data_IF_679111158600
#
_entry.id   IF_679111158600
#
_cell.length_a   1.000
_cell.length_b   1.000
_cell.length_c   1.000
_cell.angle_alpha   90.00
_cell.angle_beta   90.00
_cell.angle_gamma   90.00
#
_symmetry.space_group_name_H-M   'P 1'
#
loop_
_entity.id
_entity.type
_entity.pdbx_description
1 polymer ?
#
# COMPACT_ATOMS: atom_id res chain seq x y z
N UNK A 1 -13.04 -12.20 6.83
CA UNK A 1 -11.34 -11.79 7.00
C UNK A 1 -10.74 -11.39 5.52
N UNK A 2 -10.07 -10.32 5.95
CA UNK A 2 -9.37 -9.59 5.03
C UNK A 2 -7.85 -9.63 5.22
N UNK A 3 -6.39 -10.03 4.15
CA UNK A 3 -5.56 -10.20 3.96
C UNK A 3 -4.90 -9.40 3.06
N UNK A 4 -3.89 -8.36 3.49
CA UNK A 4 -3.18 -7.53 2.37
C UNK A 4 -2.84 -8.57 1.37
N UNK A 5 -2.65 -7.78 0.26
CA UNK A 5 -2.39 -8.27 -1.21
C UNK A 5 -0.78 -8.88 -1.48
N UNK A 6 -0.51 -8.09 -1.19
CA UNK A 6 1.64 -8.47 -0.87
C UNK A 6 1.75 -9.65 0.37
N UNK A 7 1.39 -9.55 1.06
CA UNK A 7 1.20 -10.25 2.15
C UNK A 7 0.76 -12.50 1.67
N UNK A 8 -0.68 -11.74 0.97
CA UNK A 8 -1.21 -13.03 0.42
C UNK A 8 -0.08 -13.53 -0.66
N UNK A 9 0.56 -12.50 -1.84
CA UNK A 9 1.75 -13.11 -2.47
C UNK A 9 2.30 -13.81 -2.09
N UNK A 10 3.56 -13.34 -0.88
CA UNK A 10 4.23 -14.14 0.00
C UNK A 10 3.71 -15.15 0.91
N UNK A 11 2.70 -15.05 1.06
CA UNK A 11 2.19 -16.71 1.77
C UNK A 11 2.05 -17.62 0.59
N UNK A 12 1.53 -16.81 -0.70
CA UNK A 12 1.28 -18.31 -1.34
C UNK A 12 3.15 -18.48 -2.22
N UNK A 13 3.46 -18.12 -2.09
CA UNK A 13 5.25 -18.24 -2.30
C UNK A 13 5.69 -19.52 -1.75
N UNK A 14 5.47 -18.83 -0.26
CA UNK A 14 6.15 -20.35 1.04
C UNK A 14 5.09 -21.31 1.17
N UNK A 15 3.73 -21.46 0.52
CA UNK A 15 3.15 -22.60 0.12
C UNK A 15 4.02 -23.68 -0.71
N UNK A 16 3.60 -22.73 -1.98
CA UNK A 16 4.11 -23.60 -3.10
C UNK A 16 5.70 -23.78 -3.32
N UNK A 17 6.77 -22.89 -2.63
CA UNK A 17 7.96 -23.58 -2.28
C UNK A 17 8.02 -25.00 -1.90
N UNK A 18 6.72 -25.32 -0.60
CA UNK A 18 6.67 -26.54 -0.26
C UNK A 18 7.63 -27.07 0.67
N UNK A 19 8.05 -25.53 1.33
CA UNK A 19 9.54 -25.60 2.21
C UNK A 19 10.35 -25.38 1.83
N UNK A 20 10.85 -25.62 0.47
CA UNK A 20 11.96 -25.17 0.18
C UNK A 20 11.96 -23.15 0.25
N UNK A 21 11.53 -22.46 0.50
CA UNK A 21 11.86 -21.11 0.66
C UNK A 21 12.62 -20.49 1.59
N UNK A 22 13.21 -21.65 2.50
CA UNK A 22 14.13 -21.75 3.72
C UNK A 22 15.57 -21.87 3.18
N UNK A 23 15.33 -22.73 1.71
CA UNK A 23 16.45 -22.30 1.22
C UNK A 23 17.11 -21.04 0.17
N UNK A 24 16.25 -20.37 0.08
CA UNK A 24 15.77 -19.43 -1.36
C UNK A 24 16.24 -17.92 -0.19
N UNK A 25 15.81 -17.89 1.06
CA UNK A 25 16.64 -16.85 1.82
C UNK A 25 16.91 -17.53 3.38
N UNK A 26 17.89 -16.18 4.01
CA UNK A 26 18.60 -16.23 5.01
C UNK A 26 18.61 -15.32 5.71
N UNK A 27 18.85 -15.38 7.30
CA UNK A 27 18.85 -14.20 7.99
C UNK A 27 19.35 -13.31 7.82
N UNK A 28 18.96 -11.98 8.01
CA UNK A 28 19.15 -10.70 7.68
C UNK A 28 19.33 -10.49 6.05
N UNK A 29 18.11 -10.92 5.34
CA UNK A 29 17.34 -10.90 4.30
C UNK A 29 16.62 -9.75 4.44
N UNK A 30 16.34 -8.83 3.78
CA UNK A 30 15.07 -7.83 3.19
C UNK A 30 14.27 -8.40 1.86
N UNK A 31 13.24 -8.88 2.20
CA UNK A 31 12.49 -9.13 1.11
C UNK A 31 11.52 -7.98 0.45
N UNK A 32 11.97 -7.64 -0.73
CA UNK A 32 11.14 -6.48 -1.32
C UNK A 32 9.91 -7.35 -2.17
N UNK A 33 8.60 -7.06 -1.96
CA UNK A 33 7.50 -7.44 -2.31
C UNK A 33 6.61 -5.97 -3.41
N UNK A 34 6.91 -6.52 -4.73
CA UNK A 34 6.55 -5.70 -5.64
C UNK A 34 4.94 -6.23 -6.17
N UNK A 35 4.06 -5.82 -5.77
CA UNK A 35 2.62 -6.02 -6.86
C UNK A 35 2.33 -4.68 -7.44
N UNK A 36 2.11 -5.48 -8.31
CA UNK A 36 1.15 -4.39 -9.72
C UNK A 36 0.22 -5.08 -10.60
N UNK A 37 -1.07 -4.49 -9.83
CA UNK A 37 -2.25 -4.84 -10.14
C UNK A 37 -3.06 -4.35 -11.76
N UNK A 38 -3.73 -4.81 -11.64
CA UNK A 38 -4.66 -3.90 -12.55
C UNK A 38 -4.92 -2.32 -12.65
N UNK A 39 -5.16 -2.22 -11.04
CA UNK A 39 -5.69 -0.78 -10.55
C UNK A 39 -4.42 -0.06 -9.92
N UNK A 40 -3.75 -0.90 -8.74
CA UNK A 40 -2.52 -0.16 -8.15
C UNK A 40 -1.23 -1.09 -7.68
N UNK A 41 -0.72 -0.62 -7.61
CA UNK A 41 0.52 -0.73 -6.89
C UNK A 41 0.85 -1.04 -5.87
N UNK A 42 1.75 -1.96 -5.04
CA UNK A 42 1.75 -2.08 -3.62
C UNK A 42 3.19 -2.76 -3.42
N UNK A 43 3.93 -1.67 -2.35
CA UNK A 43 5.24 -2.36 -2.06
C UNK A 43 5.03 -2.79 -0.60
N UNK A 44 5.72 -4.34 -0.07
CA UNK A 44 6.03 -4.19 1.38
C UNK A 44 7.55 -5.21 1.57
N UNK A 45 7.92 -4.69 2.42
CA UNK A 45 9.57 -4.77 3.09
C UNK A 45 9.27 -6.40 3.94
N UNK A 46 9.98 -7.33 4.33
CA UNK A 46 9.36 -8.17 4.57
C UNK A 46 11.25 -8.94 5.25
N UNK A 47 11.60 -8.65 6.57
CA UNK A 47 13.10 -9.18 7.01
C UNK A 47 12.92 -10.39 7.53
N UNK A 48 13.97 -11.21 6.99
CA UNK A 48 14.44 -12.80 8.02
C UNK A 48 15.03 -12.33 8.62
N UNK A 49 14.29 -13.29 10.16
CA UNK A 49 15.20 -12.92 11.05
C UNK A 49 15.44 -14.82 11.42
N UNK A 50 16.33 -14.64 12.83
CA UNK A 50 16.20 -16.17 13.78
C UNK A 50 15.37 -15.86 15.13
N UNK A 51 14.01 -16.90 15.27
CA UNK A 51 14.26 -17.03 16.43
C UNK A 51 13.88 -18.11 16.88
N UNK A 52 14.28 -18.38 18.01
CA UNK A 52 14.22 -20.06 18.51
C UNK A 52 14.55 -21.07 17.62
N UNK A 53 15.76 -20.71 17.04
CA UNK A 53 16.48 -21.11 15.72
C UNK A 53 15.27 -21.85 14.71
N UNK A 54 14.73 -20.91 14.58
CA UNK A 54 13.62 -21.74 13.25
C UNK A 54 13.90 -20.30 12.46
N UNK A 55 13.68 -19.58 11.35
CA UNK A 55 12.96 -18.45 10.04
C UNK A 55 12.19 -18.27 10.73
N UNK A 56 12.16 -16.67 10.63
CA UNK A 56 10.65 -16.27 10.95
C UNK A 56 10.96 -14.78 9.67
N UNK A 57 9.67 -14.73 9.23
CA UNK A 57 9.36 -13.62 8.70
C UNK A 57 8.41 -12.24 9.42
N UNK A 58 9.02 -11.69 9.09
CA UNK A 58 8.69 -10.26 9.45
C UNK A 58 8.50 -9.02 8.44
N UNK A 59 7.10 -8.52 8.74
CA UNK A 59 6.92 -7.21 7.90
C UNK A 59 7.14 -6.29 8.74
N UNK A 60 8.35 -5.46 7.81
CA UNK A 60 8.95 -4.57 8.36
C UNK A 60 8.11 -2.69 7.71
N UNK A 61 7.68 -2.75 6.79
CA UNK A 61 7.13 -1.99 6.17
C UNK A 61 6.13 -1.84 5.32
N UNK A 62 4.88 -1.43 5.18
CA UNK A 62 3.79 -1.51 3.76
C UNK A 62 4.06 -0.22 3.30
N UNK A 63 4.08 0.32 2.20
CA UNK A 63 4.00 1.27 1.21
C UNK A 63 2.19 1.73 0.97
N UNK A 64 2.28 3.17 1.16
CA UNK A 64 0.88 3.57 0.46
C UNK A 64 0.57 2.94 -0.69
N UNK A 65 -1.01 2.61 -0.73
CA UNK A 65 -1.79 1.95 -1.88
C UNK A 65 -1.63 3.15 -3.02
N UNK A 66 -0.92 3.24 -3.88
CA UNK A 66 -0.77 3.67 -5.05
C UNK A 66 -2.35 3.21 -6.49
N UNK A 67 -3.20 3.92 -6.70
CA UNK A 67 -3.89 4.03 -7.71
C UNK A 67 -3.13 4.17 -8.73
N UNK A 68 -2.10 3.05 -9.34
CA UNK A 68 -1.53 2.92 -10.54
C UNK A 68 -1.35 1.79 -11.02
N UNK A 69 -1.66 1.44 -12.15
CA UNK A 69 -1.51 -0.18 -12.31
C UNK A 69 -1.68 -0.50 -14.05
N UNK A 70 -2.27 -1.77 -14.52
CA UNK A 70 -1.89 -1.64 -15.48
C UNK A 70 -3.22 -1.36 -16.67
N UNK A 71 -4.34 -1.02 -15.83
CA UNK A 71 -5.33 0.33 -16.24
C UNK A 71 -5.05 1.44 -16.81
N UNK A 72 -4.08 2.25 -16.40
CA UNK A 72 -3.19 3.38 -16.58
C UNK A 72 -2.50 3.19 -18.16
N UNK A 73 -1.96 2.11 -17.88
CA UNK A 73 -1.14 1.63 -19.10
C UNK A 73 -2.03 1.02 -20.37
N UNK A 74 -2.72 0.68 -20.14
CA UNK A 74 -4.20 0.31 -21.18
C UNK A 74 -4.28 1.81 -21.54
N UNK A 75 -4.80 2.67 -20.88
CA UNK A 75 -5.50 4.05 -21.24
C UNK A 75 -4.25 4.80 -21.94
N UNK A 76 -2.91 4.59 -21.83
CA UNK A 76 -2.04 5.39 -22.24
C UNK A 76 -1.58 4.80 -23.59
N UNK A 77 -1.78 3.41 -23.71
CA UNK A 77 -0.92 2.89 -25.07
C UNK A 77 -2.21 3.35 -26.06
N UNK A 78 -3.92 3.29 -25.70
CA UNK A 78 -5.17 3.48 -26.10
C UNK A 78 -5.14 5.60 -26.79
N UNK A 79 -4.46 6.11 -25.66
CA UNK A 79 -4.28 7.38 -26.27
C UNK A 79 -2.89 7.48 -27.59
N UNK A 80 -2.19 6.28 -27.50
CA UNK A 80 -0.76 6.54 -28.25
C UNK A 80 -1.94 6.21 -30.11
N UNK A 81 -2.59 5.47 -29.98
CA UNK A 81 -3.21 4.63 -31.08
C UNK A 81 -4.55 5.81 -31.39
N UNK A 82 -5.44 6.26 -30.33
CA UNK A 82 -6.19 7.20 -31.10
C UNK A 82 -5.50 8.43 -31.15
N UNK A 83 -4.07 8.88 -30.96
CA UNK A 83 -3.31 9.90 -31.83
C UNK A 83 -2.87 9.27 -33.23
N UNK A 84 -2.15 8.46 -33.40
CA UNK A 84 -2.85 7.74 -34.96
C UNK A 84 -3.85 8.12 -35.76
N UNK A 85 -4.81 7.36 -35.31
CA UNK A 85 -6.21 7.67 -35.84
C UNK A 85 -6.58 9.41 -36.03
N UNK A 86 -6.68 10.20 -35.66
CA UNK A 86 -6.51 11.40 -35.13
C UNK A 86 -5.71 12.56 -35.98
N UNK A 87 -4.73 11.56 -36.84
CA UNK A 87 -3.20 12.32 -37.56
C UNK A 87 -4.09 12.11 -38.68
N UNK A 88 -4.79 10.73 -39.19
CA UNK A 88 -5.12 10.24 -40.67
C UNK A 88 -6.84 10.81 -40.60
N UNK A 89 -7.61 11.90 -39.45
CA UNK A 89 -8.65 12.62 -39.64
C UNK A 89 -9.94 11.65 -39.04
N UNK A 90 -9.64 10.48 -38.47
CA UNK A 90 -10.25 10.09 -37.76
C UNK A 90 -10.62 10.57 -36.02
N UNK A 91 -12.05 10.99 -35.95
CA UNK A 91 -12.61 11.37 -34.58
C UNK A 91 -12.76 9.95 -33.93
N UNK A 92 -12.47 9.99 -32.27
CA UNK A 92 -12.68 8.73 -31.58
C UNK A 92 -14.11 9.36 -30.50
N UNK A 93 -15.39 8.91 -30.35
CA UNK A 93 -16.34 8.65 -29.49
C UNK A 93 -15.76 8.38 -28.04
N UNK A 94 -16.42 8.37 -26.94
CA UNK A 94 -15.94 7.93 -25.57
C UNK A 94 -16.28 6.52 -25.87
N UNK A 95 -17.24 5.44 -26.54
CA UNK A 95 -17.46 4.57 -26.42
C UNK A 95 -16.29 3.96 -27.18
N UNK A 96 -15.94 4.00 -28.46
CA UNK A 96 -14.47 3.86 -29.07
C UNK A 96 -13.38 3.98 -28.16
N UNK A 97 -13.62 4.91 -27.70
CA UNK A 97 -12.24 5.05 -26.86
C UNK A 97 -12.29 4.24 -25.73
N UNK A 98 -13.42 3.64 -25.15
CA UNK A 98 -12.83 2.37 -24.64
C UNK A 98 -12.87 1.27 -24.96
N UNK A 99 -13.45 0.96 -25.83
CA UNK A 99 -13.61 -0.19 -26.74
C UNK A 99 -11.65 -0.34 -27.42
N UNK A 100 -11.31 0.65 -27.69
CA UNK A 100 -9.74 0.67 -28.10
C UNK A 100 -8.72 0.50 -26.95
N UNK A 101 -9.45 0.88 -24.97
CA UNK A 101 -8.68 0.59 -24.67
C UNK A 101 -8.63 -0.61 -24.02
N UNK A 102 -9.61 -1.78 -23.91
CA UNK A 102 -10.24 -2.86 -24.21
C UNK A 102 -9.00 -3.59 -25.48
N UNK A 103 -8.80 -2.94 -26.36
CA UNK A 103 -8.15 -3.61 -27.25
C UNK A 103 -6.75 -3.39 -27.00
N UNK A 104 -6.06 -2.70 -26.81
CA UNK A 104 -5.21 -1.90 -26.21
C UNK A 104 -4.38 -3.03 -25.26
N UNK A 105 -5.23 -3.06 -24.17
CA UNK A 105 -5.04 -4.50 -22.98
C UNK A 105 -4.03 -5.79 -24.05
N UNK A 106 -5.13 -6.22 -24.35
CA UNK A 106 -5.10 -7.64 -25.45
C UNK A 106 -3.56 -7.52 -26.20
N UNK A 107 -3.27 -6.52 -26.85
CA UNK A 107 -2.58 -5.93 -27.81
C UNK A 107 -1.22 -6.04 -26.60
N UNK A 108 -1.21 -5.46 -25.64
CA UNK A 108 -0.05 -5.11 -24.64
C UNK A 108 0.45 -6.48 -24.23
N UNK A 109 -0.28 -7.32 -23.74
CA UNK A 109 -0.66 -8.69 -23.25
C UNK A 109 0.27 -9.65 -24.02
N UNK A 110 -0.15 -9.69 -25.50
CA UNK A 110 0.67 -10.27 -26.67
C UNK A 110 1.84 -10.11 -26.71
N UNK A 111 2.18 -8.66 -27.19
CA UNK A 111 3.36 -8.04 -27.33
C UNK A 111 4.46 -8.37 -26.68
N UNK A 112 4.07 -7.68 -25.01
CA UNK A 112 4.79 -8.28 -23.94
C UNK A 112 5.05 -9.77 -23.40
N UNK A 113 4.49 -10.54 -23.94
CA UNK A 113 4.21 -12.09 -23.35
C UNK A 113 5.60 -12.41 -23.92
N UNK A 114 6.07 -13.78 -22.83
CA UNK A 114 7.21 -14.20 -22.72
C UNK A 114 7.59 -15.07 -24.19
N UNK A 115 8.54 -14.97 -24.26
CA UNK A 115 8.66 -15.62 -25.87
C UNK A 115 7.86 -15.15 -27.33
N UNK A 116 7.06 -14.07 -26.94
CA UNK A 116 6.74 -13.45 -28.07
C UNK A 116 7.27 -12.85 -29.35
N UNK A 117 7.18 -13.32 -30.57
CA UNK A 117 7.89 -12.95 -31.33
C UNK A 117 7.07 -11.90 -32.50
N UNK A 118 6.29 -11.02 -31.85
CA UNK A 118 5.02 -10.42 -32.53
C UNK A 118 5.60 -8.80 -32.47
N UNK A 119 6.18 -8.46 -33.99
CA UNK A 119 6.38 -6.92 -33.81
C UNK A 119 5.47 -5.69 -33.56
N UNK A 120 4.32 -6.42 -34.33
CA UNK A 120 3.27 -5.38 -34.16
C UNK A 120 1.46 -6.36 -33.73
N UNK A 121 0.72 -5.59 -33.40
CA UNK A 121 -0.86 -6.07 -33.10
C UNK A 121 -2.33 -5.35 -33.58
N UNK A 122 -2.72 -5.87 -34.68
CA UNK A 122 -3.60 -4.87 -35.42
C UNK A 122 -4.91 -4.47 -33.96
N UNK A 123 -4.95 -3.34 -34.22
CA UNK A 123 -6.42 -2.61 -33.87
C UNK A 123 -7.51 -2.66 -34.52
N UNK A 124 -8.55 -3.10 -34.18
CA UNK A 124 -9.67 -2.69 -34.91
C UNK A 124 -11.04 -1.97 -33.88
N UNK A 125 -11.34 -0.68 -34.17
CA UNK A 125 -11.89 -0.06 -33.69
C UNK A 125 -13.59 0.15 -34.09
N UNK A 126 -14.24 -0.21 -33.41
CA UNK A 126 -15.44 -0.57 -34.29
C UNK A 126 -16.41 0.88 -34.61
N UNK A 127 -16.95 1.20 -35.44
CA UNK A 127 -17.64 2.25 -36.04
C UNK A 127 -19.10 2.35 -35.69
N UNK A 128 -19.83 3.37 -35.42
CA UNK A 128 -21.51 3.18 -34.64
C UNK A 128 -22.01 3.56 -36.20
N UNK A 129 -22.62 2.49 -37.27
CA UNK A 129 -23.98 2.62 -37.88
C UNK A 129 -24.55 1.00 -38.71
N UNK A 130 -25.87 1.67 -38.77
CA UNK A 130 -26.68 0.86 -39.83
C UNK A 130 -25.71 0.04 -40.77
N UNK A 131 -24.44 0.53 -41.24
CA UNK A 131 -24.36 -0.19 -42.75
C UNK A 131 -23.98 -1.32 -42.84
N UNK A 132 -24.46 -2.54 -43.12
CA UNK A 132 -23.65 -3.72 -42.94
C UNK A 132 -22.13 -4.20 -43.11
N UNK A 133 -21.77 -2.62 -43.97
CA UNK A 133 -19.75 -2.42 -44.90
C UNK A 133 -19.52 -1.29 -43.78
N UNK A 134 -20.04 -1.58 -42.51
CA UNK A 134 -19.44 0.31 -42.12
C UNK A 134 -18.18 0.25 -41.48
N UNK A 135 -17.43 0.63 -42.14
CA UNK A 135 -15.86 1.03 -42.08
C UNK A 135 -15.54 0.60 -40.30
N UNK A 136 -15.03 -0.60 -39.49
CA UNK A 136 -14.04 -0.61 -39.09
C UNK A 136 -12.74 0.00 -39.32
N UNK A 137 -12.42 1.26 -37.93
CA UNK A 137 -11.10 1.66 -37.94
C UNK A 137 -10.07 0.66 -37.42
N UNK A 138 -9.09 0.70 -38.54
CA UNK A 138 -7.92 -0.50 -38.59
C UNK A 138 -6.99 0.38 -38.65
N UNK A 139 -5.98 -0.18 -37.01
CA UNK A 139 -4.74 0.38 -37.39
C UNK A 139 -3.69 -0.71 -36.47
N UNK A 140 -2.38 -0.31 -35.80
CA UNK A 140 -1.75 -1.29 -35.38
C UNK A 140 -0.91 -0.93 -34.13
N UNK A 141 -0.63 -1.39 -33.05
CA UNK A 141 0.07 -1.56 -32.20
C UNK A 141 1.26 -1.96 -31.81
N UNK A 142 2.95 -1.56 -32.08
CA UNK A 142 3.83 -2.13 -32.32
C UNK A 142 4.71 -2.08 -30.95
N UNK A 143 5.71 -3.43 -31.22
CA UNK A 143 6.08 -3.46 -29.66
C UNK A 143 7.00 -2.55 -29.05
N UNK A 144 8.03 -1.81 -30.49
CA UNK A 144 8.56 -0.45 -29.90
C UNK A 144 7.45 0.81 -29.52
N UNK A 145 6.25 0.92 -30.26
CA UNK A 145 5.46 2.19 -29.36
C UNK A 145 4.95 1.60 -27.72
N UNK A 146 4.97 -0.07 -27.80
CA UNK A 146 4.74 -0.08 -26.15
C UNK A 146 5.36 -0.16 -25.33
N UNK A 147 6.96 -0.35 -26.05
CA UNK A 147 8.01 -0.78 -25.13
C UNK A 147 8.60 0.39 -24.62
N UNK A 148 8.07 2.12 -25.66
CA UNK A 148 8.43 3.03 -25.55
C UNK A 148 7.71 3.84 -24.33
N UNK A 149 5.87 3.29 -24.34
CA UNK A 149 5.31 3.63 -23.73
C UNK A 149 5.20 3.19 -22.13
N UNK A 150 5.69 2.56 -22.27
CA UNK A 150 5.42 1.31 -20.63
C UNK A 150 7.04 1.39 -20.01
N UNK A 151 7.83 1.26 -20.58
CA UNK A 151 8.97 0.63 -19.89
C UNK A 151 9.69 2.38 -19.61
N UNK A 152 9.64 3.00 -20.83
CA UNK A 152 10.22 4.72 -20.55
C UNK A 152 9.53 5.54 -19.90
N UNK A 153 7.92 5.69 -19.56
CA UNK A 153 7.23 6.18 -19.12
C UNK A 153 6.73 5.63 -17.74
N UNK A 154 6.71 4.58 -17.74
CA UNK A 154 5.75 3.69 -16.08
C UNK A 154 7.18 3.28 -15.38
N UNK A 155 8.11 3.16 -16.19
CA UNK A 155 9.46 2.68 -15.47
C UNK A 155 10.65 3.03 -15.67
N UNK A 156 10.73 4.36 -15.86
CA UNK A 156 11.54 5.44 -16.21
C UNK A 156 12.81 5.32 -15.28
N UNK A 157 14.37 5.32 -15.95
CA UNK A 157 15.47 5.01 -15.31
C UNK A 157 15.57 6.29 -14.14
N UNK A 158 15.58 6.41 -13.11
CA UNK A 158 16.39 7.16 -12.00
C UNK A 158 16.88 7.23 -11.17
N UNK A 159 17.25 7.85 -10.40
CA UNK A 159 17.95 7.71 -9.44
C UNK A 159 17.16 7.40 -7.81
N UNK A 160 17.96 6.92 -7.06
CA UNK A 160 17.14 6.47 -6.14
C UNK A 160 16.95 7.70 -4.62
N UNK A 161 17.39 8.87 -4.94
CA UNK A 161 16.57 10.17 -4.66
C UNK A 161 15.32 10.66 -5.51
N UNK A 162 14.89 10.07 -6.63
CA UNK A 162 13.71 10.17 -6.64
C UNK A 162 12.51 10.77 -6.41
N UNK A 163 11.70 11.46 -6.76
CA UNK A 163 10.48 11.40 -5.43
C UNK A 163 9.32 11.71 -7.33
N UNK A 164 7.96 10.98 -6.35
CA UNK A 164 6.89 11.59 -7.36
C UNK A 164 6.50 12.74 -7.74
N UNK A 165 6.74 13.48 -8.70
CA UNK A 165 6.04 14.41 -8.78
C UNK A 165 4.53 14.33 -9.00
N UNK A 166 4.76 15.90 -7.94
CA UNK A 166 3.35 16.43 -7.51
C UNK A 166 2.76 17.57 -8.01
N UNK A 167 1.66 17.58 -9.35
CA UNK A 167 1.29 18.75 -9.75
C UNK A 167 0.26 19.27 -9.31
N UNK A 168 0.27 20.71 -9.14
CA UNK A 168 -0.63 21.29 -8.90
C UNK A 168 -2.19 20.96 -9.17
N UNK A 169 -3.00 20.63 -8.12
CA UNK A 169 -4.08 20.38 -8.84
C UNK A 169 -4.91 22.03 -8.73
N UNK A 170 -5.48 21.73 -9.58
CA UNK A 170 -6.98 22.75 -9.87
C UNK A 170 -7.74 22.88 -8.73
N UNK A 171 -8.26 24.00 -8.80
CA UNK A 171 -9.12 24.45 -7.64
C UNK A 171 -10.46 23.52 -7.97
N UNK A 172 -10.99 23.40 -9.03
CA UNK A 172 -12.08 22.48 -8.92
C UNK A 172 -11.61 20.84 -9.78
N UNK A 173 -11.67 19.90 -9.31
CA UNK A 173 -11.67 18.26 -9.90
C UNK A 173 -12.73 17.69 -10.00
N UNK A 174 -13.42 16.93 -10.83
CA UNK A 174 -14.36 15.80 -11.00
C UNK A 174 -14.19 14.85 -9.92
N UNK A 175 -15.32 14.73 -9.11
CA UNK A 175 -15.16 13.76 -7.77
C UNK A 175 -14.71 12.17 -8.81
N UNK A 176 -13.73 11.85 -8.36
CA UNK A 176 -13.15 10.28 -8.71
C UNK A 176 -12.47 9.69 -7.66
N UNK A 177 -12.00 9.00 -7.95
CA UNK A 177 -11.08 8.13 -7.61
C UNK A 177 -9.14 8.84 -7.29
N UNK A 178 -8.85 8.87 -6.43
CA UNK A 178 -7.24 9.34 -5.75
C UNK A 178 -6.29 9.12 -6.73
N UNK A 179 -6.54 9.11 -8.29
CA UNK A 179 -5.14 8.18 -9.12
C UNK A 179 -3.86 9.00 -8.90
N UNK A 180 -2.76 8.12 -9.00
CA UNK A 180 -1.43 8.37 -9.26
C UNK A 180 -1.39 9.96 -9.76
N UNK A 181 -0.60 11.10 -9.52
CA UNK A 181 -0.51 12.22 -10.33
C UNK A 181 1.43 11.53 -11.30
N UNK A 182 1.61 10.98 -10.92
CA UNK A 182 3.07 10.44 -11.63
C UNK A 182 2.66 9.12 -11.69
N UNK A 183 2.60 8.83 -13.05
CA UNK A 183 2.80 7.43 -13.50
C UNK A 183 3.97 6.63 -13.37
N UNK A 184 5.33 7.30 -13.11
CA UNK A 184 6.71 6.37 -13.04
C UNK A 184 6.62 5.35 -11.60
N UNK A 185 6.47 4.52 -11.29
CA UNK A 185 6.87 3.11 -10.50
C UNK A 185 7.84 3.08 -9.82
N UNK A 186 9.00 3.41 -10.38
CA UNK A 186 10.33 3.58 -9.85
C UNK A 186 10.34 4.58 -9.05
N UNK A 187 9.60 6.05 -9.47
CA UNK A 187 9.78 6.91 -8.63
C UNK A 187 9.00 6.96 -7.33
N UNK A 188 7.71 6.27 -7.28
CA UNK A 188 7.10 5.60 -5.89
C UNK A 188 8.09 4.40 -5.27
N UNK A 189 9.01 3.71 -5.97
CA UNK A 189 9.64 2.87 -5.58
C UNK A 189 10.58 3.50 -4.68
N UNK A 190 11.59 4.34 -5.71
CA UNK A 190 12.47 5.04 -4.61
C UNK A 190 12.15 6.05 -3.44
N UNK A 191 10.40 6.57 -3.30
CA UNK A 191 10.74 7.26 -2.24
C UNK A 191 10.19 6.12 -1.26
N UNK A 192 9.40 5.13 -1.34
CA UNK A 192 9.07 4.14 -0.62
C UNK A 192 10.40 3.61 -0.02
N UNK A 193 11.40 3.32 -0.44
CA UNK A 193 12.24 2.38 -0.12
C UNK A 193 13.39 3.88 0.62
N UNK A 194 13.44 4.91 0.37
CA UNK A 194 14.23 5.58 1.40
C UNK A 194 13.16 6.35 2.73
N UNK A 195 11.89 6.29 2.59
CA UNK A 195 11.63 6.73 3.62
C UNK A 195 11.48 5.09 4.91
N UNK A 196 11.66 3.84 4.35
CA UNK A 196 12.16 2.67 5.70
C UNK A 196 13.56 2.83 5.77
N UNK A 197 14.80 3.61 5.57
CA UNK A 197 16.21 3.19 6.00
C UNK A 197 16.31 3.16 7.42
N UNK A 198 15.53 2.88 8.18
CA UNK A 198 15.58 3.08 9.40
C UNK A 198 14.54 1.59 9.92
N UNK A 199 14.18 1.01 9.15
CA UNK A 199 12.85 0.13 9.52
C UNK A 199 13.56 -1.27 10.16
N UNK A 200 14.50 -1.57 9.66
CA UNK A 200 15.60 -2.88 10.52
C UNK A 200 15.88 -2.77 11.38
N UNK A 201 16.42 -1.29 12.28
CA UNK A 201 17.19 -0.72 13.14
C UNK A 201 17.09 -1.55 14.31
N UNK A 202 15.40 -1.22 15.17
CA UNK A 202 14.52 -1.91 16.12
C UNK A 202 14.03 -3.40 16.10
N UNK A 203 14.68 -4.02 15.33
CA UNK A 203 14.35 -5.44 14.71
C UNK A 203 15.34 -6.35 15.46
N UNK A 204 14.86 -6.63 16.58
CA UNK A 204 15.32 -7.77 17.65
C UNK A 204 16.14 -9.24 16.93
N UNK A 205 17.08 -9.43 16.88
CA UNK A 205 17.69 -10.44 16.24
C UNK A 205 17.86 -10.15 14.80
N UNK A 206 17.30 -9.14 13.96
CA UNK A 206 18.17 -8.54 12.65
C UNK A 206 19.45 -8.26 12.78
N UNK A 207 20.13 -8.55 11.97
CA UNK A 207 21.60 -8.34 11.38
C UNK A 207 21.35 -7.43 9.83
N UNK A 208 21.16 -5.99 9.80
CA UNK A 208 21.24 -5.39 8.68
C UNK A 208 22.91 -5.99 7.73
N UNK A 209 22.89 -6.20 6.41
CA UNK A 209 23.70 -6.45 5.77
C UNK A 209 23.63 -5.23 4.92
N UNK A 210 23.25 -3.82 5.16
CA UNK A 210 23.42 -2.66 4.73
C UNK A 210 24.86 -1.82 4.67
N UNK A 211 25.47 -1.07 3.80
CA UNK A 211 26.80 -0.29 4.21
C UNK A 211 26.48 0.29 4.78
N UNK A 212 27.14 1.14 5.61
CA UNK A 212 27.64 2.13 6.35
C UNK A 212 27.17 3.30 5.34
N UNK A 213 26.23 4.49 5.77
CA UNK A 213 25.92 5.31 5.13
C UNK A 213 24.97 5.14 4.30
N UNK A 214 24.53 4.05 3.80
CA UNK A 214 23.46 4.08 3.30
C UNK A 214 22.12 4.73 2.80
N UNK A 215 21.55 5.40 1.84
CA UNK A 215 20.43 6.73 1.50
C UNK A 215 18.98 5.66 1.19
N UNK A 216 19.15 5.00 1.41
CA UNK A 216 17.63 4.07 1.54
C UNK A 216 17.77 2.77 1.76
N UNK A 217 16.90 1.85 2.08
CA UNK A 217 17.06 0.69 2.67
C UNK A 217 17.18 -0.02 1.90
N UNK A 218 18.39 -1.55 1.67
CA UNK A 218 18.79 -2.11 0.63
C UNK A 218 17.95 -3.98 0.74
N UNK A 219 16.88 -4.00 -0.26
CA UNK A 219 16.46 -5.20 -0.31
C UNK A 219 17.46 -6.06 -0.77
N UNK A 220 17.57 -7.72 -0.48
CA UNK A 220 18.35 -8.03 -0.87
C UNK A 220 17.70 -9.46 -1.87
N UNK A 221 16.43 -9.55 -1.51
CA UNK A 221 15.24 -10.52 -2.26
C UNK A 221 14.17 -9.43 -2.84
N UNK A 222 14.04 -10.02 -4.38
CA UNK A 222 12.39 -9.67 -4.32
C UNK A 222 11.59 -10.71 -5.24
N UNK A 223 10.31 -10.04 -4.83
CA UNK A 223 9.21 -11.24 -5.10
C UNK A 223 8.18 -10.12 -5.95
N UNK A 224 7.95 -10.97 -6.87
CA UNK A 224 6.92 -10.22 -7.59
C UNK A 224 5.55 -10.77 -7.55
N UNK A 225 4.28 -10.13 -7.72
CA UNK A 225 3.06 -10.32 -7.62
C UNK A 225 2.15 -9.21 -8.63
N UNK A 226 1.22 -9.74 -9.25
CA UNK A 226 0.44 -8.98 -10.17
C UNK A 226 0.62 -9.09 -11.56
N UNK A 227 -0.95 -8.88 -12.22
CA UNK A 227 -0.53 -9.42 -13.81
C UNK A 227 0.56 -8.49 -14.71
N UNK A 228 0.36 -7.67 -14.27
CA UNK A 228 1.21 -6.25 -15.09
C UNK A 228 3.15 -7.16 -15.16
N UNK A 229 3.30 -7.58 -13.68
CA UNK A 229 4.74 -8.45 -13.68
C UNK A 229 4.91 -9.61 -14.48
N UNK A 230 3.60 -10.19 -14.90
CA UNK A 230 3.54 -11.24 -16.64
C UNK A 230 4.86 -10.84 -17.68
N UNK A 231 5.14 -9.46 -17.64
CA UNK A 231 5.62 -8.83 -18.74
C UNK A 231 6.97 -8.94 -18.61
N UNK A 232 8.08 -9.92 -19.01
CA UNK A 232 9.55 -10.43 -18.89
C UNK A 232 10.01 -9.08 -18.80
N UNK A 233 9.84 -8.18 -19.93
CA UNK A 233 10.53 -6.78 -19.75
C UNK A 233 10.15 -5.86 -19.02
N UNK A 234 9.18 -5.48 -18.18
CA UNK A 234 8.81 -5.13 -17.10
C UNK A 234 9.47 -5.27 -15.68
N UNK A 235 9.21 -6.73 -15.66
CA UNK A 235 10.19 -7.01 -14.51
C UNK A 235 11.59 -6.69 -14.71
N UNK A 236 12.54 -7.43 -15.65
CA UNK A 236 13.61 -6.76 -15.75
C UNK A 236 13.84 -5.38 -15.49
N UNK A 237 13.15 -4.56 -15.94
CA UNK A 237 13.42 -3.42 -15.88
C UNK A 237 13.48 -2.61 -14.38
N UNK A 238 12.81 -3.23 -13.41
CA UNK A 238 12.10 -2.64 -11.81
C UNK A 238 13.58 -3.69 -11.75
N UNK A 239 14.38 -4.69 -11.74
CA UNK A 239 15.56 -5.28 -11.26
C UNK A 239 16.57 -4.13 -11.41
N UNK A 240 16.62 -3.78 -13.07
CA UNK A 240 17.84 -3.24 -13.62
C UNK A 240 17.81 -1.99 -12.67
N UNK A 241 16.89 -0.84 -12.36
CA UNK A 241 16.99 0.03 -12.04
C UNK A 241 16.89 -0.10 -10.35
N UNK A 242 16.38 -1.10 -9.26
CA UNK A 242 17.30 -1.78 -8.39
C UNK A 242 18.15 -1.77 -8.11
N UNK A 243 19.03 -2.52 -8.96
CA UNK A 243 20.45 -3.39 -8.46
C UNK A 243 21.02 -1.81 -9.27
N UNK A 244 20.25 -1.22 -10.20
CA UNK A 244 21.62 0.23 -10.62
C UNK A 244 21.95 1.10 -9.15
N UNK A 245 20.74 1.22 -8.28
CA UNK A 245 21.06 1.95 -7.51
C UNK A 245 21.31 1.37 -6.26
N UNK A 246 21.24 -0.07 -5.83
CA UNK A 246 22.03 -0.97 -4.71
C UNK A 246 23.38 -0.67 -4.91
N UNK A 247 23.77 -0.67 -6.23
CA UNK A 247 25.57 -0.88 -6.37
C UNK A 247 26.00 0.42 -6.44
N UNK A 248 25.01 1.49 -6.99
CA UNK A 248 25.59 2.92 -6.58
C UNK A 248 25.65 3.71 -5.15
N UNK A 249 25.22 2.74 -4.30
CA UNK A 249 25.04 3.09 -2.81
C UNK A 249 26.09 1.64 -2.14
N UNK A 250 26.64 0.98 -2.69
CA UNK A 250 27.91 0.21 -2.33
C UNK A 250 27.23 -1.38 -2.15
N UNK A 251 25.73 -1.27 -1.76
CA UNK A 251 25.42 -2.95 -1.57
C UNK A 251 25.07 -3.80 -2.94
N UNK A 252 25.21 -5.66 -2.52
CA UNK A 252 25.07 -6.33 -3.75
C UNK A 252 23.94 -6.40 -4.40
N UNK A 253 23.65 -6.83 -5.32
CA UNK A 253 22.50 -6.94 -6.42
C UNK A 253 21.32 -7.67 -5.25
N UNK A 254 20.29 -7.44 -5.84
CA UNK A 254 18.86 -8.11 -5.17
C UNK A 254 18.57 -9.18 -5.85
N UNK A 255 18.73 -10.44 -4.85
CA UNK A 255 18.09 -11.94 -6.44
C UNK A 255 16.63 -12.00 -6.37
N UNK A 256 16.17 -12.69 -7.29
CA UNK A 256 14.34 -12.67 -7.61
C UNK A 256 14.02 -13.68 -6.84
N UNK A 257 13.56 -14.05 -6.19
CA UNK A 257 12.73 -15.19 -5.63
C UNK A 257 11.30 -15.96 -6.56
N UNK A 258 11.98 -17.01 -7.02
CA UNK A 258 11.58 -17.70 -8.02
C UNK A 258 10.30 -18.70 -7.48
N UNK A 259 9.28 -18.94 -8.45
CA UNK A 259 8.24 -19.70 -7.88
C UNK A 259 6.83 -19.16 -7.74
N UNK A 260 6.58 -17.77 -8.03
CA UNK A 260 5.59 -16.77 -7.83
C UNK A 260 4.63 -17.46 -9.04
N UNK A 261 2.99 -17.26 -8.33
CA UNK A 261 1.99 -17.92 -9.37
C UNK A 261 1.38 -16.24 -9.27
N UNK A 262 1.80 -15.52 -10.41
CA UNK A 262 1.02 -14.22 -10.86
C UNK A 262 -0.38 -14.12 -10.80
N UNK A 263 -1.09 -15.25 -10.75
CA UNK A 263 -2.21 -15.61 -11.19
C UNK A 263 -3.07 -15.49 -9.50
N UNK A 264 -2.62 -16.43 -9.40
CA UNK A 264 -3.69 -17.37 -8.16
C UNK A 264 -2.81 -16.98 -6.04
N UNK A 265 -1.93 -16.12 -6.68
CA UNK A 265 -1.24 -15.60 -5.64
C UNK A 265 -2.25 -15.51 -4.09
N UNK A 266 -2.85 -14.11 -4.71
CA UNK A 266 -3.65 -13.53 -3.65
C UNK A 266 -5.47 -15.22 -2.85
N UNK A 267 -5.66 -15.59 -3.49
CA UNK A 267 -6.73 -16.54 -3.63
C UNK A 267 -5.89 -17.56 -2.63
N UNK A 268 -4.34 -18.17 -2.93
CA UNK A 268 -3.82 -19.08 -2.36
C UNK A 268 -2.94 -18.89 -1.35
N UNK A 269 -2.72 -17.64 -1.17
CA UNK A 269 -2.04 -16.93 0.02
C UNK A 269 -3.60 -16.97 0.97
N UNK A 270 -3.99 -16.30 0.97
CA UNK A 270 -5.14 -16.05 1.72
C UNK A 270 -5.90 -17.25 2.18
N UNK A 271 -6.29 -18.66 1.27
CA UNK A 271 -5.95 -19.66 1.71
C UNK A 271 -5.07 -20.39 2.68
N UNK A 272 -4.06 -20.17 2.11
CA UNK A 272 -2.57 -20.71 3.17
C UNK A 272 -2.69 -20.02 4.96
N UNK A 273 -2.95 -18.47 4.63
CA UNK A 273 -3.04 -18.05 5.62
C UNK A 273 -3.90 -18.19 6.74
N UNK A 274 -5.64 -19.01 5.87
CA UNK A 274 -6.68 -19.57 7.25
C UNK A 274 -5.89 -21.00 7.72
N UNK A 275 -4.84 -21.37 7.15
CA UNK A 275 -4.24 -22.59 8.00
C UNK A 275 -3.39 -22.40 8.83
N UNK A 276 -2.60 -21.25 8.28
CA UNK A 276 -1.43 -20.66 9.50
C UNK A 276 -2.30 -20.20 10.94
N UNK A 277 -3.48 -19.67 10.71
CA UNK A 277 -4.29 -19.22 12.05
C UNK A 277 -5.06 -20.56 12.72
N UNK A 278 -4.67 -21.24 12.32
CA UNK A 278 -4.78 -22.72 13.13
C UNK A 278 -4.27 -23.19 13.66
N UNK A 279 -2.89 -22.25 14.10
CA UNK A 279 -1.39 -22.96 14.31
C UNK A 279 -0.38 -23.54 13.33
N UNK A 280 -1.25 -23.52 11.83
CA UNK A 280 -0.18 -24.83 11.18
C UNK A 280 0.61 -23.69 9.94
N UNK A 281 2.02 -24.08 9.73
CA UNK A 281 2.46 -23.65 8.61
C UNK A 281 3.28 -22.04 8.87
N UNK A 282 3.82 -21.27 8.47
CA UNK A 282 4.78 -20.36 8.90
C UNK A 282 3.84 -18.95 9.15
N UNK A 283 4.01 -18.27 10.00
CA UNK A 283 3.25 -17.17 10.08
C UNK A 283 4.02 -15.80 9.32
N UNK A 284 3.84 -14.72 9.12
CA UNK A 284 4.55 -13.81 8.60
C UNK A 284 3.83 -12.68 9.79
N UNK A 285 5.03 -12.55 10.98
CA UNK A 285 4.45 -11.51 11.67
C UNK A 285 4.63 -10.44 11.01
N UNK A 286 3.72 -9.39 11.51
CA UNK A 286 3.83 -8.01 11.18
C UNK A 286 3.21 -6.89 12.11
N UNK A 287 3.37 -6.06 12.21
CA UNK A 287 2.98 -4.84 13.34
C UNK A 287 2.21 -3.65 12.51
N UNK A 288 1.63 -2.82 13.05
CA UNK A 288 1.20 -1.04 12.84
C UNK A 288 2.08 -0.62 12.51
N UNK A 289 2.30 0.12 10.90
CA UNK A 289 3.52 1.00 10.43
C UNK A 289 3.22 1.73 11.55
N UNK A 290 2.45 2.62 11.73
CA UNK A 290 2.56 3.49 12.75
C UNK A 290 2.23 3.43 14.03
N UNK A 291 2.64 4.43 15.20
CA UNK A 291 2.08 4.70 16.24
C UNK A 291 0.55 5.41 16.09
N UNK A 292 -0.14 5.14 16.79
CA UNK A 292 -1.54 5.71 16.55
C UNK A 292 -2.50 6.22 17.77
N UNK A 293 -2.61 7.79 17.78
CA UNK A 293 -3.22 8.29 18.56
C UNK A 293 -4.73 8.88 18.78
N UNK A 294 -5.31 9.23 19.40
CA UNK A 294 -6.50 10.05 19.78
C UNK A 294 -6.69 11.03 20.01
N UNK A 295 -7.17 12.09 19.50
CA UNK A 295 -7.22 13.79 20.05
C UNK A 295 -7.86 13.99 21.36
N UNK A 296 -7.30 14.27 21.94
CA UNK A 296 -7.88 14.34 23.57
C UNK A 296 -8.33 16.19 23.81
N UNK A 297 -8.98 16.84 23.89
CA UNK A 297 -9.76 18.34 24.35
C UNK A 297 -9.60 18.78 25.14
N UNK A 298 -8.42 19.31 25.66
CA UNK A 298 -8.29 20.03 26.93
C UNK A 298 -9.51 20.40 27.86
N UNK A 299 -9.86 20.14 29.16
CA UNK A 299 -10.90 20.60 29.69
C UNK A 299 -10.49 22.26 30.32
N UNK A 300 -11.04 23.14 29.35
CA UNK A 300 -10.61 24.57 29.90
C UNK A 300 -12.42 25.45 29.54
N UNK A 301 -12.58 26.51 30.16
CA UNK A 301 -13.74 27.56 29.90
C UNK A 301 -13.74 27.94 28.40
N UNK A 302 -14.80 28.05 27.58
CA UNK A 302 -15.17 28.36 26.53
C UNK A 302 -14.56 29.93 26.35
N UNK A 303 -13.58 29.77 25.43
CA UNK A 303 -13.31 31.51 25.25
C UNK A 303 -13.93 31.73 23.69
N UNK A 304 -14.78 33.33 23.31
CA UNK A 304 -14.63 33.41 22.33
C UNK A 304 -14.02 33.06 21.03
N UNK A 305 -14.00 32.55 20.04
CA UNK A 305 -12.79 32.61 19.10
C UNK A 305 -11.55 32.27 18.95
N UNK A 306 -11.52 30.83 20.47
CA UNK A 306 -10.72 29.72 20.43
C UNK A 306 -11.57 28.45 20.38
N UNK A 307 -10.83 27.75 19.92
CA UNK A 307 -11.09 25.81 19.82
C UNK A 307 -10.08 25.71 21.38
N UNK A 308 -11.02 24.39 21.79
CA UNK A 308 -9.69 23.80 22.92
C UNK A 308 -8.97 23.46 22.24
N UNK A 309 -7.62 23.35 22.91
CA UNK A 309 -6.10 22.57 22.54
C UNK A 309 -6.73 21.43 22.45
N UNK A 310 -5.76 20.38 21.54
CA UNK A 310 -6.03 19.26 21.23
C UNK A 310 -4.81 18.40 21.75
N UNK A 311 -4.46 17.51 22.10
CA UNK A 311 -3.04 16.66 22.54
C UNK A 311 -3.50 15.05 22.02
N UNK A 312 -2.60 14.99 21.70
CA UNK A 312 -2.75 13.28 21.05
C UNK A 312 -1.98 12.25 22.08
N UNK A 313 -3.20 11.31 22.29
CA UNK A 313 -2.86 10.64 23.20
C UNK A 313 -2.62 9.11 22.46
N UNK A 314 -0.93 8.39 22.76
CA UNK A 314 -1.19 7.14 21.83
C UNK A 314 -1.62 5.99 22.86
N UNK A 315 -2.72 5.71 21.66
CA UNK A 315 -3.60 4.45 22.24
C UNK A 315 -3.06 2.69 21.60
N UNK A 316 -2.25 2.84 20.59
CA UNK A 316 -1.79 2.09 19.82
C UNK A 316 -0.18 2.23 19.62
N UNK A 317 1.16 1.48 19.90
CA UNK A 317 2.12 1.53 19.56
C UNK A 317 3.10 1.21 18.19
N UNK A 318 4.06 1.60 17.76
CA UNK A 318 4.53 1.15 16.55
C UNK A 318 4.61 -0.54 16.69
N UNK A 319 4.45 -1.14 15.59
CA UNK A 319 5.01 -2.70 15.51
C UNK A 319 3.73 -3.08 16.63
N UNK A 320 2.79 -2.64 16.83
CA UNK A 320 1.89 -3.48 17.69
C UNK A 320 0.96 -4.76 16.64
N UNK A 321 1.28 -5.96 16.98
CA UNK A 321 1.23 -6.98 16.22
C UNK A 321 -0.79 -7.34 16.16
N UNK A 322 -1.03 -7.55 15.30
CA UNK A 322 -2.16 -8.01 14.36
C UNK A 322 -2.60 -8.92 15.18
N UNK A 323 -4.12 -8.90 15.99
CA UNK A 323 -4.93 -9.77 17.14
C UNK A 323 -4.30 -9.26 17.85
N UNK A 324 -3.69 -8.47 18.54
CA UNK A 324 -3.14 -8.09 19.67
C UNK A 324 -4.14 -7.17 20.37
N UNK A 325 -4.06 -6.94 21.74
CA UNK A 325 -4.59 -5.66 22.18
C UNK A 325 -3.54 -5.09 23.44
N UNK A 326 -3.53 -3.67 23.00
CA UNK A 326 -2.80 -3.12 23.63
C UNK A 326 -3.53 -2.64 25.51
N UNK A 327 -2.03 -2.20 26.33
CA UNK A 327 -3.13 -2.18 28.10
C UNK A 327 -3.53 -1.10 27.67
N UNK A 328 -4.97 -0.66 28.57
CA UNK A 328 -5.77 0.13 28.84
C UNK A 328 -4.56 1.56 28.97
N UNK A 329 -5.12 3.00 28.62
CA UNK A 329 -4.60 3.93 28.69
C UNK A 329 -4.28 4.49 30.60
N UNK A 330 -3.58 4.98 30.91
CA UNK A 330 -3.42 4.35 32.62
C UNK A 330 -4.29 6.30 32.86
N UNK A 331 -4.40 6.84 31.83
CA UNK A 331 -5.34 8.35 32.40
C UNK A 331 -7.28 7.91 32.25
N UNK A 332 -7.60 8.42 32.79
CA UNK A 332 -9.23 8.17 33.04
C UNK A 332 -9.76 9.78 32.15
N UNK A 333 -10.20 9.47 31.06
CA UNK A 333 -10.78 10.45 30.15
C UNK A 333 -12.77 10.85 30.41
N UNK A 334 -12.94 11.31 29.57
CA UNK A 334 -14.44 11.57 30.07
C UNK A 334 -15.16 11.70 28.17
N UNK A 335 -15.72 10.25 28.10
CA UNK A 335 -17.15 10.02 27.10
C UNK A 335 -17.78 10.67 26.89
N UNK A 336 -18.28 11.40 26.06
CA UNK A 336 -19.20 11.91 25.78
C UNK A 336 -20.53 10.80 24.75
N UNK A 337 -21.66 10.49 25.55
CA UNK A 337 -22.41 9.63 25.12
C UNK A 337 -23.98 10.05 24.71
N UNK A 338 -24.71 9.40 23.55
CA UNK A 338 -25.99 9.87 23.33
C UNK A 338 -26.23 10.67 22.41
N UNK A 339 -25.27 11.78 21.66
CA UNK A 339 -25.21 12.43 20.65
C UNK A 339 -23.93 12.32 20.10
N UNK A 340 -24.08 13.03 18.86
CA UNK A 340 -22.78 13.07 17.74
C UNK A 340 -21.33 13.51 18.46
N UNK A 341 -20.68 12.57 18.12
CA UNK A 341 -19.33 12.71 19.04
C UNK A 341 -17.87 12.89 17.67
N UNK A 342 -17.09 13.52 17.53
CA UNK A 342 -16.18 13.18 16.48
C UNK A 342 -15.06 12.85 17.30
N UNK A 343 -14.10 11.65 16.68
CA UNK A 343 -12.80 11.94 16.74
C UNK A 343 -11.74 11.61 16.09
N UNK A 344 -10.30 12.64 16.43
CA UNK A 344 -9.68 12.69 15.83
C UNK A 344 -8.38 11.73 16.29
N UNK A 345 -7.73 11.14 15.12
CA UNK A 345 -7.01 10.54 14.77
C UNK A 345 -5.42 10.76 13.99
N UNK A 346 -4.46 10.27 14.85
CA UNK A 346 -3.13 10.73 14.00
C UNK A 346 -2.40 9.62 14.52
N UNK A 347 -1.16 9.61 13.44
CA UNK A 347 -0.35 8.72 13.25
C UNK A 347 1.10 8.90 13.24
N UNK A 348 1.80 7.87 13.32
CA UNK A 348 3.71 8.58 13.01
C UNK A 348 4.00 7.39 12.94
N UNK A 349 5.24 7.29 12.16
CA UNK A 349 5.92 6.42 11.43
C UNK A 349 7.44 7.03 11.99
N UNK A 350 7.36 7.49 12.25
CA UNK A 350 8.65 8.34 13.19
C UNK A 350 8.69 8.25 14.69
N UNK A 351 8.12 8.26 15.06
CA UNK A 351 7.42 8.18 16.86
C UNK A 351 7.50 6.49 17.12
N UNK A 352 8.54 5.69 17.24
CA UNK A 352 8.52 4.38 17.55
C UNK A 352 8.29 3.97 19.19
N UNK A 353 8.88 4.55 20.12
CA UNK A 353 9.14 4.41 21.22
C UNK A 353 7.73 5.03 22.02
N UNK A 354 7.13 5.46 21.69
CA UNK A 354 5.98 5.52 22.29
C UNK A 354 4.66 4.73 22.51
N UNK A 355 4.49 4.56 24.30
CA UNK A 355 3.73 3.40 24.66
C UNK A 355 2.19 3.81 24.83
N UNK A 356 0.99 3.05 24.92
CA UNK A 356 0.08 3.70 24.93
C UNK A 356 0.08 4.18 26.89
N UNK A 357 -0.79 5.65 26.55
CA UNK A 357 -0.78 6.47 27.44
C UNK A 357 0.31 7.85 27.26
N UNK A 358 1.54 7.66 26.57
CA UNK A 358 2.11 8.90 26.01
C UNK A 358 1.30 10.46 25.91
N UNK A 359 1.31 11.06 25.95
CA UNK A 359 0.40 12.34 25.51
C UNK A 359 1.58 13.94 25.27
N UNK A 360 1.00 13.61 24.07
CA UNK A 360 1.91 14.79 23.32
C UNK A 360 0.95 16.11 22.84
N UNK A 361 0.99 17.51 23.68
CA UNK A 361 0.61 18.72 23.87
C UNK A 361 0.96 19.38 22.14
N UNK A 362 1.44 19.30 21.44
CA UNK A 362 2.38 19.48 20.61
C UNK A 362 2.78 18.76 19.50
N UNK A 363 1.84 18.12 18.50
CA UNK A 363 1.75 17.15 18.12
C UNK A 363 2.12 17.27 16.15
N UNK A 364 1.57 18.94 16.32
CA UNK A 364 1.45 19.14 14.64
C UNK A 364 2.95 19.23 14.01
N UNK A 365 3.79 19.28 14.46
CA UNK A 365 5.14 19.01 13.81
C UNK A 365 5.52 16.99 13.55
N UNK A 366 5.26 16.34 14.12
CA UNK A 366 5.69 14.87 14.79
C UNK A 366 4.29 13.93 14.37
N UNK A 367 3.43 14.60 13.65
CA UNK A 367 2.15 13.40 13.93
C UNK A 367 1.92 13.53 12.56
N UNK A 368 0.68 12.81 11.70
CA UNK A 368 -0.34 13.32 11.01
C UNK A 368 -1.34 13.00 11.09
N UNK A 369 -1.96 13.79 10.78
CA UNK A 369 -3.88 13.63 10.96
C UNK A 369 -4.54 12.61 10.35
N UNK A 370 -5.04 11.49 10.27
CA UNK A 370 -5.75 11.18 9.77
C UNK A 370 -7.19 11.24 9.59
N UNK A 371 -8.21 10.36 8.71
CA UNK A 371 -9.37 11.18 8.53
C UNK A 371 -10.50 10.81 9.77
N UNK A 372 -11.37 12.02 10.09
CA UNK A 372 -11.80 11.98 11.27
C UNK A 372 -13.47 11.23 11.52
N UNK A 373 -13.63 10.52 12.54
CA UNK A 373 -14.47 9.62 12.57
C UNK A 373 -15.62 10.40 13.52
N UNK A 374 -17.14 10.72 12.90
CA UNK A 374 -17.91 10.69 13.74
C UNK A 374 -18.68 9.68 13.76
N UNK A 375 -19.11 9.54 15.35
CA UNK A 375 -19.98 8.41 15.92
C UNK A 375 -20.55 8.90 16.66
N UNK A 376 -22.37 8.49 16.63
CA UNK A 376 -22.76 8.32 18.17
C UNK A 376 -23.16 7.50 18.98
N UNK A 377 -22.35 7.37 20.03
CA UNK A 377 -22.00 6.25 21.13
C UNK A 377 -23.62 6.29 21.47
N UNK A 378 -23.85 4.63 21.97
CA UNK A 378 -24.83 4.64 22.50
C UNK A 378 -25.41 5.05 24.09
N UNK A 379 -26.06 5.92 24.08
CA UNK A 379 -26.31 6.15 26.23
C UNK A 379 -26.94 5.14 26.87
N UNK A 380 -27.06 4.12 26.46
CA UNK A 380 -27.54 3.10 27.79
C UNK A 380 -28.24 3.55 28.69
N UNK A 381 -29.13 3.93 28.33
CA UNK A 381 -30.13 4.78 29.33
C UNK A 381 -29.61 6.21 30.41
N UNK A 382 -28.58 6.49 29.94
CA UNK A 382 -27.96 7.61 30.17
C UNK A 382 -28.34 9.28 29.24
N UNK A 383 -28.65 10.24 30.25
CA UNK A 383 -29.04 11.54 28.75
C UNK A 383 -28.01 11.50 28.24
N UNK A 384 -28.78 12.17 26.48
CA UNK A 384 -27.79 12.32 25.90
C UNK A 384 -26.95 13.82 25.98
N UNK A 385 -25.58 13.32 25.75
CA UNK A 385 -24.18 14.43 26.05
C UNK A 385 -23.76 14.06 27.76
N UNK A 386 -24.37 13.24 28.10
CA UNK A 386 -23.94 12.47 29.69
C UNK A 386 -21.99 12.22 29.36
N UNK A 387 -21.23 12.43 30.53
CA UNK A 387 -19.87 12.63 30.45
C UNK A 387 -19.69 11.13 31.59
N UNK A 388 -19.56 10.02 30.25
CA UNK A 388 -18.79 9.12 31.40
C UNK A 388 -17.36 8.70 31.25
N UNK A 389 -17.07 8.41 32.79
CA UNK A 389 -15.45 8.42 32.99
C UNK A 389 -15.07 7.02 32.54
N UNK A 390 -13.88 6.87 31.58
CA UNK A 390 -13.45 5.92 30.45
C UNK A 390 -11.80 5.62 30.47
N UNK A 391 -11.48 4.53 30.18
CA UNK A 391 -9.96 4.08 29.62
C UNK A 391 -10.07 3.80 28.44
N UNK A 392 -9.13 4.20 27.67
CA UNK A 392 -8.84 3.93 26.11
C UNK A 392 -8.07 2.50 25.97
N UNK A 393 -8.58 1.49 25.42
CA UNK A 393 -8.13 0.27 24.78
C UNK A 393 -7.74 0.01 23.48
N UNK A 394 -6.91 -0.46 22.58
CA UNK A 394 -7.03 -0.30 21.29
C UNK A 394 -6.56 -1.43 20.50
N UNK A 395 -6.60 -2.11 19.80
CA UNK A 395 -6.55 -3.38 19.40
C UNK A 395 -6.53 -3.34 17.87
N UNK A 396 -5.51 -3.92 17.27
CA UNK A 396 -5.42 -4.45 15.76
C UNK A 396 -5.87 -5.21 15.62
N UNK A 397 -6.88 -5.36 14.47
CA UNK A 397 -7.64 -6.30 14.14
C UNK A 397 -6.97 -7.03 13.43
N UNK A 398 -7.24 -8.12 12.91
CA UNK A 398 -6.99 -9.33 11.82
C UNK A 398 -6.65 -8.95 10.74
N UNK A 399 -8.10 -7.83 10.54
CA UNK A 399 -8.01 -7.01 8.53
C UNK A 399 -7.04 -5.83 9.12
N UNK A 400 -6.10 -5.25 10.09
CA UNK A 400 -5.26 -4.14 10.16
C UNK A 400 -6.22 -2.90 10.28
N UNK A 401 -7.17 -2.99 10.89
CA UNK A 401 -8.08 -1.75 11.17
C UNK A 401 -7.37 -1.46 12.75
N UNK A 402 -7.51 -0.15 13.24
CA UNK A 402 -7.57 0.38 14.64
C UNK A 402 -9.04 0.31 15.25
N UNK A 403 -9.64 -0.39 16.10
CA UNK A 403 -10.50 -0.66 17.03
C UNK A 403 -9.92 0.13 18.63
N UNK A 404 -10.78 0.87 18.80
CA UNK A 404 -10.43 1.68 19.85
C UNK A 404 -11.96 1.06 20.62
N UNK A 405 -11.45 1.23 22.09
CA UNK A 405 -12.71 0.35 22.74
C UNK A 405 -12.80 1.35 24.34
N UNK A 406 -13.19 2.87 24.27
CA UNK A 406 -13.75 3.16 25.51
C UNK A 406 -14.42 1.76 26.54
N UNK A 407 -13.63 1.65 27.91
CA UNK A 407 -13.88 0.98 28.69
C UNK A 407 -14.46 2.07 30.49
N UNK A 408 -15.62 1.88 30.44
CA UNK A 408 -16.46 2.11 32.13
C UNK A 408 -15.35 1.79 33.00
N UNK A 409 -15.48 2.01 34.23
CA UNK A 409 -15.65 2.05 35.59
C UNK A 409 -16.54 0.26 36.05
N UNK A 410 -17.76 0.50 35.34
CA UNK A 410 -18.76 -0.47 35.56
C UNK A 410 -18.74 -1.21 35.06
N UNK A 411 -18.00 -1.15 33.80
CA UNK A 411 -17.83 -2.53 32.50
C UNK A 411 -18.57 -2.21 31.24
N UNK A 412 -19.37 -1.14 31.06
CA UNK A 412 -19.74 -0.61 29.79
C UNK A 412 -18.44 -1.01 28.90
N UNK A 413 -18.91 -0.64 27.48
CA UNK A 413 -17.73 -0.47 26.69
C UNK A 413 -18.53 0.19 25.16
N UNK A 414 -17.87 0.91 24.85
CA UNK A 414 -17.90 1.90 23.76
C UNK A 414 -16.88 1.16 22.88
N UNK A 415 -17.19 1.09 21.12
CA UNK A 415 -15.85 0.89 20.53
C UNK A 415 -16.35 1.35 18.97
N UNK A 416 -14.83 2.16 18.70
CA UNK A 416 -15.05 2.87 17.20
C UNK A 416 -14.15 1.83 16.57
N UNK A 417 -14.24 2.16 14.86
CA UNK A 417 -13.21 1.29 14.22
C UNK A 417 -13.03 2.53 13.62
N UNK A 418 -11.52 2.34 12.98
CA UNK A 418 -10.77 3.70 12.46
C UNK A 418 -10.16 2.23 11.38
N UNK A 419 -10.10 2.33 9.74
CA UNK A 419 -9.20 1.93 8.67
C UNK A 419 -8.12 2.98 8.54
N UNK A 420 -7.34 2.38 9.23
CA UNK A 420 -6.26 3.27 9.54
C UNK A 420 -5.05 2.90 7.92
N UNK A 421 -5.37 2.08 6.83
CA UNK A 421 -4.96 2.15 5.40
C UNK A 421 -5.83 3.07 4.47
N UNK A 422 -6.97 3.91 5.32
CA UNK A 422 -7.47 5.08 4.35
C UNK A 422 -7.00 6.05 3.77
N UNK A 423 -6.09 6.39 2.59
CA UNK A 423 -5.28 7.55 2.62
C UNK A 423 -6.13 8.92 3.08
N UNK A 424 -5.23 9.63 4.00
CA UNK A 424 -5.08 10.91 4.78
C UNK A 424 -5.51 11.88 3.26
N UNK A 425 -6.70 12.49 3.40
CA UNK A 425 -7.48 13.21 1.81
C UNK A 425 -6.43 14.33 2.12
#
# INVERSE_FOLDING_TARGET
MLLEEPQSALYSWIQRSNGAWREQVKIGDVILVVDLGGGTTDFSLIAVLEREGSLELHRVAVGDHILLGGDNMDLALAHVVRMKLEREGHTLDAWQLSALTHAARGAKEQLLSHGSDVDAVPIVVPSRGSKLIGGSLRTELTKAEVERVLVEGFFPVVDATARPTARARGALTQMGLPYAQDAGVTRHLAAFLSKQIGATEDLAGFRSAMPQGATFLHPTALLFNGGVLKSPVLEARIVEVLNAWLAKDGGPPARLLEGADLDLAVARGAAYYAYVRRGRGVRIRGGTAQSYYVGVESAMPAVPGMEPPVSALCVAPFGMEEGTEAPPTPQELALVVGEPVMFRFFGSSARRDDQPGTMLDRWERELTELPRLEATLASEGRPAGDLVPVRLRASVTEVGTLRLEAIANDGERWRVELDVRAPSA
#
